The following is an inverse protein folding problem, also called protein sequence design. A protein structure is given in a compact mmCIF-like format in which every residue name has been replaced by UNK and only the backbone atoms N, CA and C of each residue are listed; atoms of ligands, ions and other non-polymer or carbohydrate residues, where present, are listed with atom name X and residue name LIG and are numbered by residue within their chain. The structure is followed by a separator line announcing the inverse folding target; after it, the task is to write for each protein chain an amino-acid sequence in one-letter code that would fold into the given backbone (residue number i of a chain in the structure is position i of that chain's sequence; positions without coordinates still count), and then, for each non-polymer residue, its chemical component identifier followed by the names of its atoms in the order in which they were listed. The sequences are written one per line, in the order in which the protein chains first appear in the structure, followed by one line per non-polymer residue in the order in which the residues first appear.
data_IF_551494686038
#
_entry.id   IF_551494686038
#
_cell.length_a   1.000
_cell.length_b   1.000
_cell.length_c   1.000
_cell.angle_alpha   90.00
_cell.angle_beta   90.00
_cell.angle_gamma   90.00
#
_symmetry.space_group_name_H-M   'P 1'
#
loop_
_entity.id
_entity.type
_entity.pdbx_description
1 polymer ?
#
# COMPACT_ATOMS: atom_id res chain seq x y z
N UNK A 1 -24.21 -25.52 81.21
CA UNK A 1 -23.77 -25.83 79.84
C UNK A 1 -24.69 -25.01 79.06
N UNK A 2 -23.70 -23.65 78.38
CA UNK A 2 -24.69 -22.82 77.49
C UNK A 2 -24.65 -23.80 76.72
N UNK A 3 -26.09 -23.50 75.85
CA UNK A 3 -26.62 -23.73 74.61
C UNK A 3 -26.12 -22.41 73.32
N UNK A 4 -25.11 -23.01 72.35
CA UNK A 4 -24.98 -22.48 71.61
C UNK A 4 -26.06 -21.94 70.50
N UNK A 5 -26.22 -21.14 70.38
CA UNK A 5 -27.51 -20.19 69.52
C UNK A 5 -26.66 -20.30 67.81
N UNK A 6 -27.08 -21.03 67.56
CA UNK A 6 -27.00 -21.38 65.94
C UNK A 6 -27.78 -20.07 65.04
N UNK A 7 -27.17 -18.96 64.86
CA UNK A 7 -27.11 -17.86 64.02
C UNK A 7 -27.67 -18.48 62.81
N UNK A 8 -29.04 -18.70 62.46
CA UNK A 8 -29.45 -19.20 61.00
C UNK A 8 -29.40 -17.89 60.30
N UNK A 9 -28.21 -17.51 59.52
CA UNK A 9 -28.19 -15.89 58.69
C UNK A 9 -28.73 -16.74 56.87
N UNK A 10 -29.93 -16.95 57.23
CA UNK A 10 -30.59 -17.99 55.64
C UNK A 10 -31.71 -16.80 55.04
N UNK A 11 -32.09 -15.99 56.05
CA UNK A 11 -33.21 -15.60 55.64
C UNK A 11 -33.48 -14.03 54.60
N UNK A 12 -32.25 -13.42 54.56
CA UNK A 12 -32.00 -12.45 54.07
C UNK A 12 -31.68 -12.31 51.87
N UNK A 13 -30.90 -13.56 51.85
CA UNK A 13 -31.14 -14.20 50.26
C UNK A 13 -32.49 -14.14 50.19
N UNK A 14 -33.60 -14.64 50.76
CA UNK A 14 -34.72 -15.29 50.15
C UNK A 14 -35.48 -13.69 49.87
N UNK A 15 -35.03 -12.86 50.69
CA UNK A 15 -36.15 -11.65 50.88
C UNK A 15 -35.51 -10.88 49.82
N UNK A 16 -34.44 -10.90 49.68
CA UNK A 16 -34.22 -9.77 48.04
C UNK A 16 -34.53 -11.01 46.69
N UNK A 17 -34.35 -12.02 46.70
CA UNK A 17 -34.83 -13.12 45.76
C UNK A 17 -36.35 -12.87 45.44
N UNK A 18 -37.33 -12.63 46.55
CA UNK A 18 -38.48 -12.49 46.19
C UNK A 18 -38.77 -11.00 45.76
N UNK A 19 -38.00 -10.18 45.75
CA UNK A 19 -38.81 -8.68 45.80
C UNK A 19 -37.95 -8.32 44.85
N UNK A 20 -36.77 -9.09 43.85
CA UNK A 20 -36.13 -8.84 42.64
C UNK A 20 -36.37 -9.81 41.52
N UNK A 21 -37.03 -10.85 41.71
CA UNK A 21 -37.07 -12.03 40.50
C UNK A 21 -37.88 -11.65 39.20
N UNK A 22 -38.93 -10.42 39.28
CA UNK A 22 -39.74 -10.05 38.51
C UNK A 22 -38.79 -8.66 37.35
N UNK A 23 -38.10 -8.39 38.00
CA UNK A 23 -37.34 -7.65 37.11
C UNK A 23 -35.80 -8.07 36.62
N UNK A 24 -34.99 -8.96 37.54
CA UNK A 24 -34.52 -9.78 37.22
C UNK A 24 -34.83 -10.66 35.79
N UNK A 25 -36.00 -11.62 36.44
CA UNK A 25 -36.78 -12.35 34.90
C UNK A 25 -36.76 -11.22 34.02
N UNK A 26 -37.22 -10.02 33.54
CA UNK A 26 -37.46 -9.68 32.81
C UNK A 26 -36.64 -8.68 31.81
N UNK A 27 -35.03 -8.74 32.60
CA UNK A 27 -33.66 -8.48 32.54
C UNK A 27 -33.35 -9.64 31.35
N UNK A 28 -33.57 -10.78 32.08
CA UNK A 28 -33.04 -11.99 31.28
C UNK A 28 -33.80 -12.12 30.05
N UNK A 29 -35.04 -11.94 30.08
CA UNK A 29 -35.95 -12.35 28.84
C UNK A 29 -35.41 -11.35 27.81
N UNK A 30 -35.37 -10.19 28.15
CA UNK A 30 -34.47 -9.06 27.29
C UNK A 30 -33.52 -9.25 27.21
N UNK A 31 -32.72 -9.82 27.72
CA UNK A 31 -31.04 -9.92 26.71
C UNK A 31 -31.07 -11.64 25.81
N UNK A 32 -32.36 -12.44 26.32
CA UNK A 32 -32.73 -13.47 25.42
C UNK A 32 -32.93 -13.21 24.62
N UNK A 33 -33.37 -12.17 24.32
CA UNK A 33 -34.50 -11.53 22.79
C UNK A 33 -33.17 -10.44 22.09
N UNK A 34 -32.40 -9.96 22.49
CA UNK A 34 -31.04 -9.14 22.29
C UNK A 34 -30.26 -10.36 21.48
N UNK A 35 -30.08 -11.36 22.13
CA UNK A 35 -29.33 -12.25 21.67
C UNK A 35 -29.97 -13.15 20.66
N UNK A 36 -31.20 -13.68 20.40
CA UNK A 36 -31.99 -14.22 19.76
C UNK A 36 -32.10 -13.14 18.41
N UNK A 37 -32.50 -11.80 18.30
CA UNK A 37 -32.48 -10.86 17.48
C UNK A 37 -30.82 -10.96 16.14
N UNK A 38 -29.98 -10.47 17.75
CA UNK A 38 -28.62 -10.59 16.67
C UNK A 38 -28.21 -11.51 16.56
N UNK A 39 -28.37 -13.02 16.76
CA UNK A 39 -28.09 -14.19 16.30
C UNK A 39 -28.63 -14.41 14.48
N UNK A 40 -30.28 -13.90 14.62
CA UNK A 40 -31.05 -13.86 13.76
C UNK A 40 -30.66 -12.81 12.70
N UNK A 41 -30.42 -11.81 13.11
CA UNK A 41 -29.93 -10.78 11.87
C UNK A 41 -28.57 -10.99 11.22
N UNK A 42 -27.56 -11.59 12.40
CA UNK A 42 -25.94 -11.97 11.81
C UNK A 42 -26.27 -13.40 10.86
N UNK A 43 -27.44 -14.29 11.05
CA UNK A 43 -27.71 -15.26 9.89
C UNK A 43 -27.88 -14.89 8.48
N UNK A 44 -28.98 -13.89 9.02
CA UNK A 44 -29.67 -13.64 7.30
C UNK A 44 -28.36 -12.47 6.75
N UNK A 45 -27.28 -12.06 7.72
CA UNK A 45 -26.52 -11.31 6.87
C UNK A 45 -25.43 -12.03 6.47
N UNK A 46 -25.48 -13.30 6.89
CA UNK A 46 -24.34 -14.11 6.42
C UNK A 46 -24.84 -14.50 4.93
N UNK A 47 -25.54 -15.05 5.07
CA UNK A 47 -26.73 -15.80 3.95
C UNK A 47 -26.39 -15.17 2.71
N UNK A 48 -27.08 -13.77 2.61
CA UNK A 48 -26.94 -12.76 1.76
C UNK A 48 -25.56 -11.93 1.68
N UNK A 49 -24.51 -12.06 2.35
CA UNK A 49 -23.37 -12.21 1.90
C UNK A 49 -22.49 -13.65 1.11
N UNK A 50 -22.83 -14.42 1.51
CA UNK A 50 -22.69 -15.72 0.63
C UNK A 50 -23.09 -15.97 -0.36
N UNK A 51 -24.86 -15.62 -0.47
CA UNK A 51 -25.37 -15.21 -2.07
C UNK A 51 -24.71 -14.07 -2.92
N UNK A 52 -24.75 -12.85 -2.30
CA UNK A 52 -23.64 -12.12 -3.19
C UNK A 52 -22.46 -12.18 -3.53
N UNK A 53 -21.70 -13.32 -2.96
CA UNK A 53 -20.34 -13.60 -3.25
C UNK A 53 -20.65 -14.70 -4.39
N UNK A 54 -21.38 -15.67 -4.57
CA UNK A 54 -21.72 -16.76 -5.38
C UNK A 54 -22.43 -16.18 -6.81
N UNK A 55 -23.38 -14.67 -6.96
CA UNK A 55 -23.59 -14.25 -7.64
C UNK A 55 -22.68 -13.29 -8.42
N UNK A 56 -21.73 -12.79 -7.71
CA UNK A 56 -20.39 -11.71 -8.38
C UNK A 56 -19.64 -12.68 -8.84
N UNK A 57 -19.16 -14.22 -8.56
CA UNK A 57 -18.14 -14.96 -8.99
C UNK A 57 -18.46 -15.39 -10.41
N UNK A 58 -20.04 -15.34 -10.82
CA UNK A 58 -20.55 -15.88 -11.62
C UNK A 58 -20.82 -14.63 -12.91
N UNK A 59 -20.45 -13.24 -12.08
CA UNK A 59 -20.76 -12.12 -13.07
C UNK A 59 -19.38 -12.04 -13.68
N UNK A 60 -19.78 -11.33 -15.51
CA UNK A 60 -18.87 -11.45 -16.37
C UNK A 60 -18.95 -9.96 -17.15
N UNK A 61 -20.02 -9.53 -17.00
CA UNK A 61 -20.50 -8.34 -17.98
C UNK A 61 -21.12 -7.03 -17.00
N UNK A 62 -21.09 -5.91 -17.22
CA UNK A 62 -21.31 -4.87 -16.59
C UNK A 62 -23.12 -4.80 -16.40
N UNK A 63 -24.07 -5.34 -16.83
CA UNK A 63 -25.11 -5.88 -15.91
C UNK A 63 -25.16 -6.58 -15.12
N UNK A 64 -24.73 -7.65 -15.29
CA UNK A 64 -24.35 -8.61 -14.29
C UNK A 64 -23.96 -8.00 -12.88
N UNK A 65 -22.34 -7.14 -12.84
CA UNK A 65 -22.55 -6.52 -11.67
C UNK A 65 -23.61 -5.55 -11.33
N UNK A 66 -24.14 -4.57 -12.19
CA UNK A 66 -25.53 -3.81 -11.53
C UNK A 66 -26.85 -4.77 -11.10
N UNK A 67 -26.69 -5.92 -11.58
CA UNK A 67 -27.16 -6.83 -10.63
C UNK A 67 -27.06 -6.68 -9.42
N UNK A 68 -25.61 -7.85 -8.89
CA UNK A 68 -25.47 -7.63 -8.19
C UNK A 68 -25.34 -7.19 -6.75
N UNK A 69 -25.21 -5.09 -7.54
CA UNK A 69 -25.47 -3.99 -6.95
C UNK A 69 -26.85 -4.35 -6.13
N UNK A 70 -27.69 -3.74 -7.20
CA UNK A 70 -28.64 -3.69 -6.91
C UNK A 70 -29.68 -4.44 -5.46
N UNK A 71 -28.98 -5.93 -6.21
CA UNK A 71 -29.54 -6.91 -5.54
C UNK A 71 -29.16 -7.23 -3.79
N UNK A 72 -27.86 -6.81 -3.58
CA UNK A 72 -27.26 -7.08 -2.32
C UNK A 72 -25.87 -5.66 -2.06
N UNK A 73 -26.77 -4.39 -2.10
CA UNK A 73 -26.47 -2.68 -2.01
C UNK A 73 -25.34 -2.98 -0.54
N UNK A 74 -25.69 -3.95 0.05
CA UNK A 74 -25.37 -3.56 1.55
C UNK A 74 -23.99 -4.35 2.11
N UNK A 75 -23.44 -5.73 0.75
CA UNK A 75 -22.52 -6.50 0.95
C UNK A 75 -21.27 -6.15 0.97
N UNK A 76 -20.30 -6.58 1.32
CA UNK A 76 -18.72 -6.99 0.38
C UNK A 76 -19.06 -7.19 -0.77
N UNK A 77 -19.02 -8.16 -1.28
CA UNK A 77 -19.61 -8.05 -2.44
C UNK A 77 -20.14 -7.18 -3.56
N UNK A 78 -20.77 -6.85 -2.90
CA UNK A 78 -21.69 -5.81 -3.40
C UNK A 78 -21.04 -4.39 -3.65
N UNK A 79 -20.28 -4.32 -2.27
CA UNK A 79 -18.99 -3.18 -2.68
C UNK A 79 -17.81 -3.53 -3.82
N UNK A 80 -17.56 -4.91 -3.91
CA UNK A 80 -16.65 -5.04 -4.51
C UNK A 80 -17.39 -5.14 -6.68
N UNK A 81 -18.65 -4.84 -6.54
CA UNK A 81 -19.09 -5.10 -7.88
C UNK A 81 -19.27 -3.91 -8.43
N UNK A 82 -19.19 -2.86 -7.63
CA UNK A 82 -18.31 -1.62 -8.11
C UNK A 82 -17.25 -1.50 -8.58
N UNK A 83 -16.04 -2.16 -7.76
CA UNK A 83 -15.33 -1.78 -8.49
C UNK A 83 -15.08 -2.14 -9.85
N UNK A 84 -15.55 -3.38 -9.60
CA UNK A 84 -15.54 -4.28 -11.11
C UNK A 84 -16.54 -3.43 -12.38
N UNK A 85 -17.50 -3.34 -11.66
CA UNK A 85 -18.49 -2.37 -12.95
C UNK A 85 -17.28 -0.95 -13.45
N UNK A 86 -17.05 -0.11 -12.29
CA UNK A 86 -15.88 0.31 -12.91
C UNK A 86 -14.95 0.22 -13.58
N UNK A 87 -14.33 -0.92 -13.91
CA UNK A 87 -13.21 -1.46 -14.12
C UNK A 87 -14.21 -1.60 -15.58
N UNK A 88 -15.09 -2.46 -15.62
CA UNK A 88 -15.73 -2.61 -16.98
C UNK A 88 -16.20 -1.70 -18.17
N UNK A 89 -16.70 -0.25 -17.21
CA UNK A 89 -16.78 1.09 -17.85
C UNK A 89 -15.72 1.61 -18.42
N UNK A 90 -14.71 1.34 -17.36
CA UNK A 90 -12.87 1.93 -17.67
C UNK A 90 -12.64 1.06 -19.64
N UNK A 91 -12.51 0.21 -19.40
CA UNK A 91 -12.25 -0.55 -20.27
C UNK A 91 -12.69 -0.46 -21.78
N UNK A 92 -14.65 0.37 -21.52
CA UNK A 92 -15.39 0.84 -22.61
C UNK A 92 -14.77 2.06 -23.27
N UNK A 93 -13.43 2.49 -22.41
CA UNK A 93 -13.49 3.97 -22.27
C UNK A 93 -14.13 5.45 -21.64
N UNK A 94 -15.51 4.73 -20.78
CA UNK A 94 -16.54 5.42 -20.43
C UNK A 94 -15.92 5.96 -18.82
N UNK A 95 -14.96 6.63 -18.88
CA UNK A 95 -13.98 7.01 -17.81
C UNK A 95 -14.97 8.23 -16.65
N UNK A 96 -15.85 9.10 -17.27
CA UNK A 96 -16.84 9.93 -16.30
C UNK A 96 -17.68 8.68 -15.52
N UNK A 97 -18.35 7.55 -16.55
CA UNK A 97 -19.61 6.87 -15.87
C UNK A 97 -18.54 5.70 -14.92
N UNK A 98 -17.61 5.65 -15.19
CA UNK A 98 -16.55 5.13 -14.01
C UNK A 98 -16.48 5.80 -12.70
N UNK A 99 -16.27 6.86 -12.86
CA UNK A 99 -15.87 7.80 -11.73
C UNK A 99 -17.17 7.83 -11.08
N UNK A 100 -18.09 7.95 -11.51
CA UNK A 100 -19.29 7.93 -10.81
C UNK A 100 -19.64 7.20 -10.18
N UNK A 101 -19.64 5.43 -10.65
CA UNK A 101 -19.61 4.34 -9.84
C UNK A 101 -18.40 4.54 -9.01
N UNK A 102 -17.06 4.85 -8.69
CA UNK A 102 -16.35 4.80 -7.82
C UNK A 102 -16.71 5.45 -7.15
N UNK A 103 -17.15 6.65 -7.24
CA UNK A 103 -17.36 8.11 -6.30
C UNK A 103 -18.71 7.18 -5.33
N UNK A 104 -20.09 6.18 -5.74
CA UNK A 104 -21.08 5.81 -4.98
C UNK A 104 -20.22 4.75 -4.46
N UNK A 105 -19.24 4.01 -4.70
CA UNK A 105 -18.71 3.39 -4.26
C UNK A 105 -18.31 3.78 -2.73
N UNK A 106 -17.48 5.04 -2.61
CA UNK A 106 -16.53 5.61 -2.14
C UNK A 106 -17.74 5.72 -0.87
N UNK A 107 -19.00 6.93 -1.25
CA UNK A 107 -19.93 7.05 -0.38
C UNK A 107 -20.68 6.33 0.39
N UNK A 108 -21.12 4.97 -0.22
CA UNK A 108 -21.61 3.50 0.33
C UNK A 108 -20.90 2.83 1.59
N UNK A 109 -19.25 2.76 0.88
CA UNK A 109 -17.99 1.90 1.43
C UNK A 109 -16.78 2.64 1.87
N UNK A 110 -17.15 4.04 2.46
CA UNK A 110 -16.14 4.57 2.88
C UNK A 110 -14.91 4.14 3.71
N UNK A 111 -15.03 2.98 4.66
CA UNK A 111 -13.96 2.36 5.16
C UNK A 111 -13.76 0.85 5.03
N UNK A 112 -14.08 0.78 3.47
CA UNK A 112 -14.04 -0.86 2.46
C UNK A 112 -12.42 -0.73 2.57
N UNK A 113 -11.49 -2.08 2.41
CA UNK A 113 -10.35 -2.10 2.26
C UNK A 113 -9.38 -1.54 1.00
N UNK A 114 -10.44 -1.72 -0.16
CA UNK A 114 -10.63 -1.44 -1.61
C UNK A 114 -11.11 0.16 -2.21
N UNK A 115 -10.91 1.34 -1.04
CA UNK A 115 -11.86 2.47 -0.99
C UNK A 115 -10.28 3.27 -1.51
N UNK A 116 -8.88 2.84 -1.15
CA UNK A 116 -7.79 3.53 -1.32
C UNK A 116 -7.93 2.98 -3.32
N UNK A 117 -7.97 1.53 -3.68
CA UNK A 117 -7.89 1.51 -5.16
C UNK A 117 -8.90 2.11 -5.71
N UNK A 118 -9.78 2.23 -5.28
CA UNK A 118 -10.85 3.34 -5.93
C UNK A 118 -10.51 4.96 -6.38
N UNK A 119 -10.17 5.09 -5.28
CA UNK A 119 -9.56 6.81 -5.38
C UNK A 119 -8.42 6.88 -6.36
N UNK A 120 -7.63 5.71 -6.41
CA UNK A 120 -6.30 5.64 -7.26
C UNK A 120 -6.84 5.22 -8.77
N UNK A 121 -8.13 4.34 -8.79
CA UNK A 121 -9.05 4.65 -10.10
C UNK A 121 -9.38 5.88 -10.62
N UNK A 122 -10.51 6.64 -9.80
CA UNK A 122 -10.70 8.07 -10.31
C UNK A 122 -9.14 8.46 -10.91
N UNK A 123 -8.85 8.81 -9.88
CA UNK A 123 -7.65 9.48 -10.21
C UNK A 123 -6.66 9.45 -11.60
N UNK A 124 -6.70 8.39 -11.96
CA UNK A 124 -6.20 7.41 -13.23
C UNK A 124 -7.31 7.89 -14.47
N UNK A 125 -8.23 7.46 -14.13
CA UNK A 125 -9.48 8.18 -14.99
C UNK A 125 -9.61 9.49 -15.59
N UNK A 126 -9.33 10.25 -14.53
CA UNK A 126 -9.04 11.99 -14.78
C UNK A 126 -8.06 11.94 -15.83
N UNK A 127 -6.86 11.32 -15.32
CA UNK A 127 -5.39 11.29 -15.97
C UNK A 127 -5.92 11.05 -17.59
N UNK A 128 -6.99 9.72 -17.66
CA UNK A 128 -6.96 9.21 -19.18
C UNK A 128 -7.69 10.08 -19.75
N UNK A 129 -8.73 11.14 -19.33
CA UNK A 129 -9.58 12.16 -19.86
C UNK A 129 -8.79 13.25 -19.64
N UNK A 130 -7.34 13.36 -19.79
CA UNK A 130 -6.59 14.69 -20.38
C UNK A 130 -7.08 15.85 -19.18
N UNK A 131 -7.35 15.18 -17.92
CA UNK A 131 -7.33 16.40 -16.54
C UNK A 131 -6.76 16.40 -15.54
N UNK A 132 -5.51 16.56 -16.30
CA UNK A 132 -4.08 16.28 -15.46
C UNK A 132 -3.89 17.53 -14.34
N UNK A 133 -4.51 18.53 -14.11
CA UNK A 133 -4.58 19.54 -13.17
C UNK A 133 -5.50 18.21 -11.68
N UNK A 134 -6.64 17.83 -12.23
CA UNK A 134 -7.74 17.06 -11.37
C UNK A 134 -7.39 15.75 -10.97
N UNK A 135 -6.44 15.37 -11.54
CA UNK A 135 -5.66 13.88 -11.71
C UNK A 135 -4.48 14.11 -10.66
N UNK A 136 -3.73 15.05 -10.92
CA UNK A 136 -2.78 15.38 -9.85
C UNK A 136 -3.13 15.55 -8.65
N UNK A 137 -4.53 16.96 -8.24
CA UNK A 137 -4.72 16.66 -6.81
C UNK A 137 -5.78 15.17 -6.52
N UNK A 138 -6.29 14.34 -7.00
CA UNK A 138 -6.61 13.57 -6.93
C UNK A 138 -5.44 12.52 -5.91
N UNK A 139 -4.47 12.57 -6.99
CA UNK A 139 -3.28 11.95 -6.64
C UNK A 139 -3.28 11.96 -4.90
N UNK A 140 -3.00 13.57 -5.17
CA UNK A 140 -2.15 14.09 -3.87
C UNK A 140 -2.91 13.94 -2.97
N UNK A 141 -4.81 13.93 -3.14
CA UNK A 141 -5.92 13.43 -1.53
C UNK A 141 -5.81 12.11 -1.50
N UNK A 142 -5.72 11.31 -2.31
CA UNK A 142 -5.22 9.85 -2.31
C UNK A 142 -4.10 9.63 -1.18
N UNK A 143 -3.03 9.97 -1.21
CA UNK A 143 -1.89 10.31 -0.58
C UNK A 143 -2.27 10.61 0.87
N UNK A 144 -2.60 11.78 0.86
CA UNK A 144 -3.03 12.55 2.21
C UNK A 144 -3.83 11.66 3.18
N UNK A 145 -4.82 10.91 2.00
CA UNK A 145 -6.12 10.04 2.71
C UNK A 145 -5.51 8.98 3.57
N UNK A 146 -4.60 8.48 3.07
CA UNK A 146 -4.01 7.28 3.57
C UNK A 146 -2.43 7.24 3.33
N UNK A 147 -1.69 7.65 3.79
CA UNK A 147 -0.11 7.84 3.79
C UNK A 147 0.13 6.77 3.64
N UNK A 148 0.12 5.82 4.39
CA UNK A 148 0.30 4.31 4.49
C UNK A 148 -0.34 3.23 3.97
N UNK A 149 -1.13 3.49 2.93
CA UNK A 149 -1.83 2.66 2.65
C UNK A 149 -0.84 1.98 1.23
N UNK A 150 -1.36 0.82 0.38
CA UNK A 150 -0.78 0.28 -0.61
C UNK A 150 -0.46 0.99 -1.77
N UNK A 151 -1.74 1.90 -1.73
CA UNK A 151 -2.13 3.08 -2.92
C UNK A 151 -0.97 3.81 -2.98
N UNK A 152 -0.45 4.52 -1.95
CA UNK A 152 0.15 5.86 -1.73
C UNK A 152 1.56 5.73 -2.59
N UNK A 153 2.41 4.43 -2.54
CA UNK A 153 3.43 4.75 -3.22
C UNK A 153 3.03 4.96 -5.01
N UNK A 154 1.91 4.02 -5.35
CA UNK A 154 1.56 3.96 -6.77
C UNK A 154 0.91 5.56 -7.27
N UNK A 155 0.19 6.32 -6.09
CA UNK A 155 -0.31 7.89 -6.22
C UNK A 155 1.12 8.60 -6.56
N UNK A 156 1.65 8.35 -5.52
CA UNK A 156 3.23 9.18 -5.40
C UNK A 156 3.65 9.08 -7.09
N UNK A 157 3.80 8.19 -6.99
CA UNK A 157 4.86 7.71 -8.56
C UNK A 157 4.12 8.17 -10.13
N UNK A 158 2.35 7.92 -9.41
CA UNK A 158 1.65 8.89 -10.92
C UNK A 158 1.99 10.21 -11.26
N UNK A 159 2.27 10.75 -9.83
CA UNK A 159 2.79 12.26 -9.39
C UNK A 159 3.12 12.81 -10.42
N UNK A 160 4.67 12.04 -10.40
CA UNK A 160 6.03 12.49 -10.83
C UNK A 160 5.84 12.58 -12.58
N UNK A 161 4.88 12.22 -13.09
CA UNK A 161 4.69 11.91 -14.71
C UNK A 161 3.58 13.46 -15.27
N UNK A 162 2.96 13.20 -14.18
CA UNK A 162 2.32 14.53 -14.11
C UNK A 162 2.94 15.51 -13.84
N UNK A 163 3.57 15.63 -12.79
CA UNK A 163 4.55 16.75 -12.56
C UNK A 163 5.85 17.05 -13.57
N UNK A 164 6.49 16.20 -14.45
CA UNK A 164 7.14 16.73 -15.67
C UNK A 164 6.72 16.77 -16.56
N UNK A 165 5.29 16.60 -16.86
CA UNK A 165 4.61 16.99 -17.77
C UNK A 165 4.32 18.54 -17.81
N UNK A 166 4.61 18.96 -16.15
CA UNK A 166 3.91 20.37 -16.06
C UNK A 166 4.97 21.15 -16.05
N UNK A 167 6.29 20.42 -16.20
CA UNK A 167 7.85 21.19 -16.20
C UNK A 167 8.01 21.43 -14.92
N UNK A 168 7.52 20.99 -13.93
CA UNK A 168 7.66 21.12 -12.14
C UNK A 168 8.28 20.25 -11.50
N UNK A 169 10.01 20.27 -11.85
CA UNK A 169 10.83 19.65 -12.26
C UNK A 169 11.20 19.42 -10.48
N UNK A 170 11.28 20.41 -9.96
CA UNK A 170 11.68 20.17 -8.17
C UNK A 170 10.88 19.76 -7.64
N UNK A 171 9.20 19.41 -7.85
CA UNK A 171 8.17 19.16 -7.15
C UNK A 171 7.99 17.48 -8.03
N UNK A 172 8.64 17.15 -8.67
CA UNK A 172 8.73 15.51 -9.24
C UNK A 172 10.11 15.16 -8.27
N UNK A 173 10.84 15.88 -8.36
CA UNK A 173 11.82 15.80 -7.72
C UNK A 173 11.85 15.03 -5.78
N UNK A 174 10.99 15.92 -5.39
CA UNK A 174 10.57 15.99 -3.85
C UNK A 174 9.78 14.50 -3.64
N UNK A 175 8.91 14.33 -4.64
CA UNK A 175 7.72 13.15 -4.80
C UNK A 175 8.71 11.73 -4.84
N UNK A 176 10.03 12.10 -5.85
CA UNK A 176 11.05 10.43 -6.02
C UNK A 176 11.60 10.44 -4.70
N UNK A 177 12.16 11.45 -3.91
CA UNK A 177 12.84 11.19 -2.43
C UNK A 177 11.92 10.83 -1.61
N UNK A 178 10.30 11.33 -1.32
CA UNK A 178 9.75 10.74 -0.36
C UNK A 178 9.35 9.84 -1.04
N UNK A 179 9.02 8.68 -2.21
CA UNK A 179 8.93 7.59 -2.74
C UNK A 179 10.06 6.22 -1.73
N UNK A 180 11.44 7.26 -2.20
CA UNK A 180 12.97 6.51 -1.74
C UNK A 180 12.92 6.36 -0.19
N UNK A 181 12.51 7.97 0.87
CA UNK A 181 12.75 7.59 2.11
C UNK A 181 11.75 6.88 2.84
N UNK A 182 10.31 6.97 2.47
CA UNK A 182 9.26 6.41 3.38
C UNK A 182 8.60 5.13 2.79
N UNK A 183 8.58 4.96 1.47
CA UNK A 183 8.28 3.52 0.94
C UNK A 183 9.33 2.98 0.14
N UNK A 184 10.66 3.20 1.01
CA UNK A 184 11.75 1.88 0.57
C UNK A 184 11.61 0.66 0.10
N UNK A 185 10.53 -0.18 1.10
CA UNK A 185 10.61 -1.46 0.91
C UNK A 185 9.24 -1.54 -0.57
N UNK A 186 8.90 -0.59 -0.85
CA UNK A 186 8.02 -0.45 -2.10
C UNK A 186 9.02 -0.98 -4.09
N UNK A 187 8.18 -1.68 -4.39
CA UNK A 187 9.35 -1.91 -5.47
C UNK A 187 8.92 -0.42 -6.83
N UNK A 188 8.71 0.57 -6.26
CA UNK A 188 8.39 1.63 -7.11
C UNK A 188 9.64 2.35 -6.43
N UNK A 189 9.93 2.67 -5.27
CA UNK A 189 11.82 2.71 -4.87
C UNK A 189 12.82 2.65 -5.85
N UNK A 190 12.70 1.74 -6.09
CA UNK A 190 13.69 1.34 -7.62
C UNK A 190 13.40 2.51 -8.53
N UNK A 191 12.21 2.41 -9.17
CA UNK A 191 11.53 3.30 -9.98
C UNK A 191 11.78 4.66 -10.11
N UNK A 192 11.42 5.32 -8.75
CA UNK A 192 11.35 6.45 -8.00
C UNK A 192 13.48 7.16 -8.40
N UNK A 193 14.04 6.23 -7.92
CA UNK A 193 15.92 6.23 -8.08
C UNK A 193 15.84 6.66 -9.63
N UNK A 194 15.24 5.76 -10.23
CA UNK A 194 15.98 6.01 -11.47
C UNK A 194 15.08 7.24 -12.12
N UNK A 195 13.94 7.71 -11.61
CA UNK A 195 13.38 8.93 -12.10
C UNK A 195 13.86 9.94 -12.00
N UNK A 196 14.76 9.94 -10.22
CA UNK A 196 15.17 11.16 -9.75
C UNK A 196 16.92 11.32 -10.78
N UNK A 197 17.28 10.58 -11.37
CA UNK A 197 18.41 10.32 -11.72
C UNK A 197 18.18 11.17 -13.31
N UNK A 198 17.06 10.92 -13.92
CA UNK A 198 17.14 11.20 -15.46
C UNK A 198 16.57 13.07 -14.90
N UNK A 199 16.07 13.15 -13.91
CA UNK A 199 15.39 14.58 -13.44
C UNK A 199 17.01 15.94 -13.52
N UNK A 200 18.16 14.48 -12.83
CA UNK A 200 19.40 15.54 -12.53
C UNK A 200 20.00 15.65 -13.99
N UNK A 201 19.86 14.86 -14.86
CA UNK A 201 20.28 14.98 -16.53
C UNK A 201 20.05 16.32 -17.27
N UNK A 202 18.28 15.98 -17.10
CA UNK A 202 17.75 17.13 -17.79
C UNK A 202 18.04 18.59 -17.51
N UNK A 203 18.47 18.75 -16.08
CA UNK A 203 18.88 19.88 -15.99
C UNK A 203 20.68 20.41 -15.66
N UNK A 204 21.42 19.42 -16.03
CA UNK A 204 22.56 19.66 -16.25
C UNK A 204 22.63 20.48 -17.95
N UNK A 205 22.97 21.81 -17.70
CA UNK A 205 23.77 22.90 -18.65
C UNK A 205 24.28 21.91 -19.90
N UNK A 206 23.72 22.28 -20.73
CA UNK A 206 24.51 21.38 -21.96
C UNK A 206 25.78 21.95 -22.44
N UNK A 207 26.49 22.36 -21.32
CA UNK A 207 27.96 23.12 -21.32
C UNK A 207 28.96 22.29 -20.41
N UNK A 208 29.24 20.68 -20.98
CA UNK A 208 30.23 20.41 -20.22
C UNK A 208 31.28 20.51 -21.65
N UNK A 209 32.04 21.26 -21.67
CA UNK A 209 32.78 21.76 -22.76
C UNK A 209 33.50 19.96 -23.25
N UNK A 210 33.84 19.80 -23.90
CA UNK A 210 34.21 18.32 -24.63
C UNK A 210 35.74 18.54 -23.89
N UNK A 211 35.86 17.87 -23.57
CA UNK A 211 37.11 17.76 -23.09
C UNK A 211 38.44 17.88 -24.57
N UNK A 212 38.54 19.37 -24.67
CA UNK A 212 39.69 19.98 -25.54
C UNK A 212 40.66 18.51 -25.49
N UNK A 213 40.92 17.81 -26.62
CA UNK A 213 41.77 17.13 -26.41
C UNK A 213 43.50 17.91 -27.03
N UNK A 214 44.27 18.19 -26.01
CA UNK A 214 45.13 19.33 -25.85
C UNK A 214 46.00 18.28 -27.48
N UNK A 215 46.64 19.11 -27.85
CA UNK A 215 47.33 18.30 -28.92
C UNK A 215 48.72 17.84 -28.10
N UNK A 216 49.43 16.89 -28.69
CA UNK A 216 50.70 16.51 -28.08
C UNK A 216 51.78 17.45 -28.05
N UNK A 217 52.13 18.03 -26.99
CA UNK A 217 53.25 18.52 -27.38
C UNK A 217 54.33 18.31 -28.82
N UNK A 218 54.97 18.79 -29.43
CA UNK A 218 56.44 19.02 -30.14
C UNK A 218 57.31 17.96 -29.51
N UNK A 219 58.00 17.07 -30.24
CA UNK A 219 58.89 15.95 -30.05
C UNK A 219 59.97 17.07 -28.73
N UNK A 220 61.01 16.73 -27.96
CA UNK A 220 61.52 17.19 -27.43
C UNK A 220 63.19 16.90 -27.74
N UNK A 221 64.20 17.54 -28.12
CA UNK A 221 65.22 17.43 -28.50
C UNK A 221 66.15 16.52 -27.55
N UNK A 222 66.54 15.58 -28.36
CA UNK A 222 67.35 14.25 -27.34
C UNK A 222 68.40 15.23 -26.60
N UNK A 223 68.36 15.18 -24.90
CA UNK A 223 69.41 15.60 -23.97
C UNK A 223 70.13 14.17 -23.66
N UNK A 224 71.78 14.17 -23.22
CA UNK A 224 72.51 13.82 -22.77
C UNK A 224 72.19 12.48 -21.61
N UNK A 225 72.55 11.64 -21.55
CA UNK A 225 72.70 10.41 -20.05
C UNK A 225 73.28 11.42 -18.95
N UNK A 226 72.78 11.25 -17.88
CA UNK A 226 73.28 11.20 -16.34
C UNK A 226 74.26 10.12 -16.49
N UNK A 227 75.12 9.88 -15.17
CA UNK A 227 76.67 9.12 -14.67
C UNK A 227 75.40 8.09 -13.81
N UNK A 228 76.04 6.96 -13.79
CA UNK A 228 75.83 5.85 -13.00
C UNK A 228 75.53 5.93 -11.62
N UNK A 229 74.82 5.29 -10.63
CA UNK A 229 74.91 5.26 -9.74
C UNK A 229 74.77 4.16 -8.94
N UNK A 230 75.70 3.37 -8.26
CA UNK A 230 75.72 2.55 -7.68
C UNK A 230 74.27 1.62 -6.95
N UNK A 231 74.32 0.52 -7.19
CA UNK A 231 73.11 -0.44 -6.55
C UNK A 231 73.32 -0.77 -5.02
N UNK A 232 72.48 -0.73 -4.33
CA UNK A 232 72.36 -1.00 -3.16
C UNK A 232 71.06 -2.73 -3.13
N UNK A 233 71.61 -3.11 -2.40
CA UNK A 233 71.33 -5.05 -2.39
C UNK A 233 69.56 -4.98 -1.53
N UNK A 234 68.73 -6.00 -2.88
CA UNK A 234 67.32 -6.60 -2.55
C UNK A 234 66.82 -7.02 -0.78
N UNK A 235 65.77 -7.17 -0.79
CA UNK A 235 65.14 -7.34 0.36
C UNK A 235 64.58 -8.72 0.01
N UNK A 236 64.45 -9.89 0.85
CA UNK A 236 63.73 -11.15 0.79
C UNK A 236 62.44 -11.23 0.63
N UNK A 237 61.47 -11.66 0.02
CA UNK A 237 60.07 -11.73 -0.11
C UNK A 237 59.47 -12.31 0.96
N UNK A 238 57.82 -11.95 1.18
CA UNK A 238 57.68 -12.37 2.49
C UNK A 238 56.82 -14.03 2.44
N UNK A 239 56.46 -14.90 3.45
CA UNK A 239 56.14 -16.03 2.70
C UNK A 239 54.37 -16.63 2.71
N UNK A 240 54.24 -17.72 1.98
CA UNK A 240 52.71 -17.44 1.28
C UNK A 240 52.10 -18.09 2.55
N UNK A 241 50.72 -17.57 2.55
CA UNK A 241 49.73 -18.30 3.23
C UNK A 241 49.62 -19.65 3.06
N UNK A 242 48.95 -20.19 4.19
CA UNK A 242 49.16 -22.16 4.61
C UNK A 242 47.57 -22.02 3.92
N UNK A 243 47.10 -22.50 3.60
CA UNK A 243 46.06 -23.57 2.79
C UNK A 243 45.26 -24.76 3.80
N UNK A 244 44.78 -24.28 4.60
CA UNK A 244 43.23 -25.10 5.18
C UNK A 244 42.40 -26.35 4.60
N UNK A 245 42.39 -27.28 4.69
CA UNK A 245 41.52 -28.12 3.67
C UNK A 245 40.34 -28.12 4.50
N UNK A 246 38.93 -28.83 3.84
CA UNK A 246 37.40 -28.85 4.03
C UNK A 246 37.61 -29.87 5.19
N UNK A 247 36.31 -29.18 6.32
CA UNK A 247 35.46 -29.90 7.37
C UNK A 247 34.20 -30.62 6.91
N UNK A 248 34.03 -31.96 6.65
CA UNK A 248 32.84 -32.85 6.45
C UNK A 248 31.42 -32.29 7.22
N UNK A 249 30.55 -32.78 6.01
CA UNK A 249 29.11 -32.81 6.74
C UNK A 249 28.73 -34.00 7.38
N UNK A 250 28.03 -34.00 8.42
CA UNK A 250 26.90 -35.02 8.98
C UNK A 250 25.59 -35.21 8.35
N UNK A 251 25.43 -36.64 8.18
CA UNK A 251 24.44 -37.20 8.08
C UNK A 251 22.98 -36.70 8.89
N UNK A 252 21.79 -36.86 8.49
CA UNK A 252 20.94 -36.97 9.27
C UNK A 252 20.59 -38.25 10.04
N UNK A 253 20.00 -38.55 10.77
CA UNK A 253 18.37 -39.08 10.35
C UNK A 253 17.47 -38.28 10.84
#
# INVERSE_FOLDING_TARGET
MPTLSTTDTAPERDVFWERYKKEVMAVLILALLAVAGYGGYRLYSDRQANAAATMLASAKTAPDFQKVISDYPGTPSGGSAYLLLADAQRNEKKFNEANTTLQTFLDKFPKHELAGTARLAIAGNLEALGKKDEALAAYQRLVATDPHGFTAPVGLYSQIHLLKEKKQIEEARRVCETIMTQYRESRLAADAAYQLRLLKVDEAPASSPSPTVAAPPPPAAPSAPPPAQSAAPAAPPPPAPKTSAPAASPKKP
#
